data_IF_100581661894
#
_entry.id   IF_100581661894
#
_cell.length_a   1.000
_cell.length_b   1.000
_cell.length_c   1.000
_cell.angle_alpha   90.00
_cell.angle_beta   90.00
_cell.angle_gamma   90.00
#
_symmetry.space_group_name_H-M   'P 1'
#
loop_
_entity.id
_entity.type
_entity.pdbx_description
1 polymer ?
#
# COMPACT_ATOMS: atom_id res chain seq x y z
N UNK A 1 19.94 -12.61 -18.38
CA UNK A 1 19.22 -13.15 -17.06
C UNK A 1 20.54 -12.56 -16.16
N UNK A 2 20.60 -11.26 -15.78
CA UNK A 2 21.71 -11.05 -14.65
C UNK A 2 21.40 -11.84 -13.26
N UNK A 3 22.39 -12.22 -12.36
CA UNK A 3 22.70 -12.75 -11.33
C UNK A 3 21.14 -11.70 -10.19
N UNK A 4 21.16 -10.17 -10.29
CA UNK A 4 20.46 -9.61 -9.65
C UNK A 4 19.01 -9.47 -10.39
N UNK A 5 19.02 -9.54 -11.37
CA UNK A 5 17.97 -10.13 -11.54
C UNK A 5 16.80 -11.31 -11.72
N UNK A 6 17.24 -12.08 -11.26
CA UNK A 6 16.77 -13.32 -10.81
C UNK A 6 16.44 -13.45 -9.15
N UNK A 7 17.47 -12.70 -8.20
CA UNK A 7 16.99 -12.67 -6.95
C UNK A 7 16.45 -11.64 -6.66
N UNK A 8 15.97 -10.70 -7.60
CA UNK A 8 14.86 -9.53 -7.38
C UNK A 8 13.62 -10.49 -7.62
N UNK A 9 13.63 -11.28 -8.92
CA UNK A 9 12.65 -11.77 -9.40
C UNK A 9 12.00 -13.00 -8.67
N UNK A 10 12.86 -13.59 -8.08
CA UNK A 10 12.65 -14.28 -6.96
C UNK A 10 11.92 -13.71 -5.51
N UNK A 11 12.51 -12.78 -4.67
CA UNK A 11 12.34 -12.11 -3.95
C UNK A 11 11.10 -11.59 -4.44
N UNK A 12 10.51 -10.86 -5.42
CA UNK A 12 9.27 -10.24 -5.70
C UNK A 12 8.42 -11.21 -6.00
N UNK A 13 8.18 -12.86 -6.75
CA UNK A 13 7.53 -13.14 -6.68
C UNK A 13 7.55 -14.27 -5.47
N UNK A 14 8.18 -14.11 -4.52
CA UNK A 14 8.16 -15.13 -3.38
C UNK A 14 6.54 -14.06 -2.00
N UNK A 15 6.89 -12.70 -3.00
CA UNK A 15 5.75 -11.85 -2.34
C UNK A 15 4.80 -11.15 -2.89
N UNK A 16 4.39 -11.56 -3.87
CA UNK A 16 3.65 -11.51 -4.85
C UNK A 16 2.63 -12.39 -4.92
N UNK A 17 1.30 -11.81 -4.57
CA UNK A 17 -0.04 -12.75 -4.28
C UNK A 17 -0.86 -12.60 -5.65
N UNK A 18 -0.57 -14.06 -6.31
CA UNK A 18 -1.11 -14.01 -7.73
C UNK A 18 -2.67 -14.49 -7.35
N UNK A 19 -3.38 -14.64 -5.89
CA UNK A 19 -4.76 -14.63 -6.02
C UNK A 19 -5.49 -13.71 -5.17
N UNK A 20 -5.06 -13.37 -4.04
CA UNK A 20 -5.19 -11.85 -3.37
C UNK A 20 -4.92 -10.53 -3.60
N UNK A 21 -5.35 -9.68 -4.34
CA UNK A 21 -5.30 -8.03 -4.66
C UNK A 21 -6.04 -8.20 -3.36
N UNK A 22 -5.60 -7.16 -2.82
CA UNK A 22 -5.89 -5.78 -1.99
C UNK A 22 -6.35 -4.37 -2.49
N UNK A 23 -7.94 -4.10 -2.48
CA UNK A 23 -8.06 -2.41 -2.73
C UNK A 23 -7.69 -1.88 -2.11
N UNK A 24 -6.83 -0.59 -2.18
CA UNK A 24 -6.65 0.96 -1.64
C UNK A 24 -6.91 1.72 -2.21
N UNK A 25 -7.70 2.37 -1.06
CA UNK A 25 -8.26 3.94 -2.14
C UNK A 25 -7.54 4.88 -0.70
N UNK A 26 -7.36 6.02 -1.26
CA UNK A 26 -6.70 7.00 -0.78
C UNK A 26 -8.27 7.81 -0.68
N UNK A 27 -8.08 8.81 0.52
CA UNK A 27 -8.76 9.74 0.80
C UNK A 27 -8.66 11.09 0.98
N UNK A 28 -9.14 12.59 0.65
CA UNK A 28 -8.84 13.77 1.38
C UNK A 28 -10.08 14.13 1.70
N UNK A 29 -10.19 14.74 2.85
CA UNK A 29 -11.52 15.53 3.54
C UNK A 29 -12.99 14.79 2.84
N UNK A 30 -13.00 13.08 3.04
CA UNK A 30 -13.67 12.43 2.99
C UNK A 30 -14.05 12.28 1.42
N UNK A 31 -13.23 12.65 0.15
CA UNK A 31 -13.19 12.75 -1.21
C UNK A 31 -12.37 11.38 -1.73
N UNK A 32 -12.73 10.11 -2.35
CA UNK A 32 -11.95 9.65 -2.98
C UNK A 32 -10.71 10.13 -3.65
N UNK A 33 -9.59 10.26 -3.63
CA UNK A 33 -8.44 10.93 -4.18
C UNK A 33 -8.39 9.79 -5.25
N UNK A 34 -7.89 8.44 -4.91
CA UNK A 34 -7.38 7.06 -5.37
C UNK A 34 -7.89 6.05 -5.41
N UNK A 35 -7.96 5.11 -6.57
CA UNK A 35 -7.99 3.53 -6.07
C UNK A 35 -6.97 2.79 -6.84
N UNK A 36 -6.47 2.01 -5.94
CA UNK A 36 -5.51 1.05 -6.86
C UNK A 36 -5.74 -0.48 -6.13
N UNK A 37 -5.08 -1.36 -6.67
CA UNK A 37 -4.98 -2.44 -6.25
C UNK A 37 -3.27 -3.17 -5.52
N UNK A 38 -2.93 -3.75 -4.61
CA UNK A 38 -1.77 -4.00 -4.31
C UNK A 38 -1.83 -5.94 -4.44
N UNK A 39 -0.65 -7.05 -4.66
CA UNK A 39 -0.97 -8.34 -4.66
C UNK A 39 0.38 -8.45 -3.70
N UNK A 40 -0.22 -7.78 -1.99
CA UNK A 40 1.26 -8.11 -1.00
C UNK A 40 0.86 -8.91 -0.21
N UNK A 41 1.44 -10.06 -0.14
CA UNK A 41 1.23 -11.41 0.41
C UNK A 41 1.17 -11.09 2.07
N UNK A 42 2.42 -10.15 2.19
CA UNK A 42 2.93 -10.51 3.66
C UNK A 42 2.96 -9.55 4.14
N UNK A 43 2.49 -8.53 4.17
CA UNK A 43 2.29 -7.00 4.83
C UNK A 43 0.90 -7.11 5.57
N UNK A 44 0.51 -6.83 6.52
CA UNK A 44 -0.31 -6.53 7.47
C UNK A 44 -1.35 -5.11 6.81
N UNK A 45 -2.65 -5.17 7.02
CA UNK A 45 -3.49 -3.91 6.46
C UNK A 45 -3.04 -2.98 6.94
N UNK A 46 -2.02 -2.96 7.98
CA UNK A 46 -1.43 -1.54 8.69
C UNK A 46 -0.10 -0.86 7.93
N UNK A 47 0.58 -1.98 7.79
CA UNK A 47 2.12 -1.90 7.05
C UNK A 47 1.84 -1.54 5.38
N UNK A 48 0.86 -2.17 4.79
CA UNK A 48 0.50 -1.49 3.35
C UNK A 48 0.02 -0.18 3.90
N UNK A 49 -1.27 0.15 5.00
CA UNK A 49 -1.62 1.36 4.85
C UNK A 49 -0.45 2.59 5.13
N UNK A 50 0.93 2.23 6.06
CA UNK A 50 2.27 2.94 6.33
C UNK A 50 2.65 3.46 5.15
N UNK A 51 2.66 2.42 4.25
CA UNK A 51 3.36 2.59 2.61
C UNK A 51 2.65 3.07 1.91
N UNK A 52 1.40 2.94 1.80
CA UNK A 52 0.31 4.00 0.66
C UNK A 52 0.44 4.93 1.22
N UNK A 53 0.42 5.66 2.64
CA UNK A 53 0.86 6.68 2.78
C UNK A 53 2.06 7.43 2.74
N UNK A 54 3.18 7.25 2.97
CA UNK A 54 4.44 7.22 2.62
C UNK A 54 4.76 7.75 1.03
N UNK A 55 4.19 6.81 0.06
CA UNK A 55 4.13 6.74 -1.32
C UNK A 55 3.31 8.08 -1.80
N UNK A 56 2.14 7.87 -1.07
CA UNK A 56 1.49 8.93 -1.63
C UNK A 56 1.94 10.46 -1.18
N UNK A 57 2.43 10.79 0.35
CA UNK A 57 3.09 11.97 0.27
C UNK A 57 3.96 11.98 -0.43
N UNK A 58 5.32 11.24 -0.97
CA UNK A 58 6.78 11.47 -2.06
C UNK A 58 5.47 11.98 -3.37
N UNK A 59 4.44 11.36 -3.63
CA UNK A 59 4.26 11.50 -5.00
C UNK A 59 3.46 13.05 -4.77
N UNK A 60 3.18 13.56 -3.92
CA UNK A 60 2.52 15.31 -3.56
C UNK A 60 1.17 15.45 -3.57
N UNK A 61 0.35 13.90 -3.29
CA UNK A 61 -0.88 13.88 -2.58
C UNK A 61 -1.29 14.04 -1.27
N UNK A 62 -2.09 15.21 -1.18
CA UNK A 62 -2.47 15.22 0.72
C UNK A 62 -3.60 14.39 1.10
N UNK A 63 -3.30 13.33 2.24
CA UNK A 63 -4.50 12.40 1.87
C UNK A 63 -4.55 12.03 3.52
N UNK A 64 -5.81 12.40 4.52
CA UNK A 64 -6.11 12.01 5.69
C UNK A 64 -6.41 10.63 5.92
N UNK A 65 -6.88 9.77 5.34
CA UNK A 65 -7.21 8.59 5.36
C UNK A 65 -7.02 7.69 3.81
N UNK A 66 -6.97 6.29 4.72
CA UNK A 66 -6.54 5.13 3.70
C UNK A 66 -7.82 4.06 3.85
N UNK A 67 -8.17 3.37 3.30
CA UNK A 67 -8.99 2.00 3.03
C UNK A 67 -8.53 1.21 2.43
N UNK A 68 -8.44 0.14 2.88
CA UNK A 68 -7.45 -1.00 2.92
C UNK A 68 -8.80 -2.41 2.84
N UNK A 69 -9.43 -2.92 1.44
CA UNK A 69 -10.45 -3.74 1.41
C UNK A 69 -11.45 -3.76 2.85
N UNK A 70 -11.80 -2.48 2.97
CA UNK A 70 -12.75 -1.76 4.32
C UNK A 70 -12.18 -1.55 5.17
N UNK A 71 -11.18 -1.62 5.45
CA UNK A 71 -10.39 -1.45 6.92
C UNK A 71 -9.77 0.02 6.78
N UNK A 72 -10.31 1.01 7.72
CA UNK A 72 -10.10 2.36 7.65
C UNK A 72 -8.97 3.18 8.76
N UNK A 73 -7.66 3.59 7.74
CA UNK A 73 -6.67 3.90 8.70
C UNK A 73 -6.37 5.41 8.55
N UNK A 74 -6.54 6.36 9.81
CA UNK A 74 -6.37 7.62 9.87
C UNK A 74 -4.44 8.10 9.02
N UNK A 75 -4.31 8.41 8.53
CA UNK A 75 -3.11 8.77 8.39
C UNK A 75 -2.12 9.89 9.68
N UNK A 76 -3.27 10.53 10.53
CA UNK A 76 -2.60 11.09 11.83
C UNK A 76 -2.21 10.09 12.76
N UNK A 77 -2.67 9.01 12.52
CA UNK A 77 -2.55 7.67 13.61
C UNK A 77 -1.93 6.80 12.88
N UNK A 78 -1.18 6.56 11.78
CA UNK A 78 -0.04 5.60 11.66
C UNK A 78 1.34 5.98 12.03
N UNK A 79 1.74 7.04 12.30
CA UNK A 79 3.05 7.54 12.45
C UNK A 79 2.98 8.32 13.62
N UNK A 80 2.15 8.15 14.25
CA UNK A 80 2.36 8.52 16.09
C UNK A 80 2.62 7.03 16.88
N UNK A 81 4.25 7.39 17.29
CA UNK A 81 5.39 6.49 17.84
C UNK A 81 4.19 6.73 19.55
#
# INVERSE_FOLDING_TARGET
MNKAEKQFNKWWFERFDSKKYKIIKLFFKGEKIQEYTTANKKYSDEEDAKVAAMVATNAGFIIDLIDIDGKQFKVSELFKN
#
